data_IF_454603329533
#
_entry.id   IF_454603329533
#
_cell.length_a   1.000
_cell.length_b   1.000
_cell.length_c   1.000
_cell.angle_alpha   90.00
_cell.angle_beta   90.00
_cell.angle_gamma   90.00
#
_symmetry.space_group_name_H-M   'P 1'
#
loop_
_entity.id
_entity.type
_entity.pdbx_description
1 polymer ?
#
# COMPACT_ATOMS: atom_id res chain seq x y z
N UNK A 1 13.05 40.65 17.08
CA UNK A 1 13.77 39.56 18.18
C UNK A 1 13.10 38.14 17.69
N UNK A 2 14.10 37.72 17.48
CA UNK A 2 14.14 36.07 16.47
C UNK A 2 14.39 35.59 17.79
N UNK A 3 13.22 34.26 17.88
CA UNK A 3 13.30 33.12 19.25
C UNK A 3 15.20 32.21 18.92
N UNK A 4 15.53 32.19 19.81
CA UNK A 4 17.28 31.03 19.37
C UNK A 4 16.79 30.01 18.98
N UNK A 5 15.23 29.35 18.63
CA UNK A 5 14.91 28.38 17.98
C UNK A 5 14.90 28.77 16.43
N UNK A 6 14.03 29.88 16.19
CA UNK A 6 14.26 30.07 14.99
C UNK A 6 15.68 30.46 14.23
N UNK A 7 16.26 30.82 15.06
CA UNK A 7 18.02 31.04 14.36
C UNK A 7 18.85 29.75 14.65
N UNK A 8 18.53 28.82 15.16
CA UNK A 8 18.95 27.30 14.68
C UNK A 8 18.71 26.75 13.28
N UNK A 9 17.17 26.64 13.23
CA UNK A 9 16.56 26.42 12.36
C UNK A 9 16.87 27.04 10.65
N UNK A 10 17.49 28.31 11.20
CA UNK A 10 17.99 29.11 9.56
C UNK A 10 19.04 28.31 9.14
N UNK A 11 19.98 28.51 10.18
CA UNK A 11 21.86 27.53 10.16
C UNK A 11 21.42 26.21 9.68
N UNK A 12 20.72 25.19 10.16
CA UNK A 12 20.83 24.25 9.70
C UNK A 12 20.52 24.05 8.30
N UNK A 13 18.97 24.64 8.18
CA UNK A 13 18.55 24.83 6.37
C UNK A 13 19.39 25.36 5.76
N UNK A 14 20.75 26.34 5.83
CA UNK A 14 22.01 26.66 5.01
C UNK A 14 23.02 25.64 4.97
N UNK A 15 22.99 24.89 6.32
CA UNK A 15 24.09 23.85 6.18
C UNK A 15 23.54 22.48 4.99
N UNK A 16 22.22 22.35 5.08
CA UNK A 16 21.57 21.43 4.52
C UNK A 16 21.72 21.84 2.33
N UNK A 17 21.47 23.41 2.48
CA UNK A 17 21.48 23.96 1.03
C UNK A 17 23.29 23.76 0.98
N UNK A 18 24.19 24.09 1.63
CA UNK A 18 25.61 23.68 1.41
C UNK A 18 25.75 22.45 0.86
N UNK A 19 25.66 21.30 1.96
CA UNK A 19 25.51 19.93 1.37
C UNK A 19 24.57 19.98 -0.28
N UNK A 20 23.84 20.28 -0.25
CA UNK A 20 22.97 20.28 -1.67
C UNK A 20 23.85 20.18 -2.72
N UNK A 21 24.50 21.98 -2.17
CA UNK A 21 25.15 22.16 -3.64
C UNK A 21 26.59 21.78 -3.50
N UNK A 22 27.21 20.64 -2.68
CA UNK A 22 28.46 20.02 -2.60
C UNK A 22 28.31 18.52 -3.51
N UNK A 23 26.91 17.94 -3.41
CA UNK A 23 26.87 17.03 -4.18
C UNK A 23 26.54 17.36 -5.42
N UNK A 24 25.49 18.27 -6.00
CA UNK A 24 25.08 18.32 -7.17
C UNK A 24 26.66 19.07 -8.28
N UNK A 25 27.44 19.16 -7.00
CA UNK A 25 28.89 19.74 -7.85
C UNK A 25 29.63 18.31 -8.67
N UNK A 26 28.97 17.02 -8.42
CA UNK A 26 29.47 15.49 -8.88
C UNK A 26 30.45 15.73 -8.53
N UNK A 27 31.59 16.52 -7.47
CA UNK A 27 33.00 16.51 -7.33
C UNK A 27 32.81 14.70 -6.23
N UNK A 28 34.00 13.73 -7.09
CA UNK A 28 33.95 12.80 -6.41
C UNK A 28 34.69 13.03 -4.81
N UNK A 29 33.67 12.67 -3.66
CA UNK A 29 33.98 12.89 -2.47
C UNK A 29 34.77 11.08 -1.93
N UNK A 30 35.72 10.96 -2.14
CA UNK A 30 36.50 9.64 -1.62
C UNK A 30 36.28 9.37 -0.12
N UNK A 31 35.87 8.10 -0.11
CA UNK A 31 35.49 7.50 1.68
C UNK A 31 34.62 7.83 2.42
N UNK A 32 33.56 8.78 1.70
CA UNK A 32 32.22 8.42 2.81
C UNK A 32 31.55 7.46 2.44
N UNK A 33 30.93 7.11 3.33
CA UNK A 33 29.92 5.50 3.95
C UNK A 33 28.70 6.05 3.64
N UNK A 34 28.25 5.79 2.44
CA UNK A 34 26.86 6.67 1.75
C UNK A 34 25.94 6.15 2.69
N UNK A 35 25.83 4.92 3.68
CA UNK A 35 24.88 4.23 4.49
C UNK A 35 25.05 5.07 5.94
N UNK A 36 26.34 5.50 6.16
CA UNK A 36 26.19 5.95 7.15
C UNK A 36 26.02 7.42 7.19
N UNK A 37 25.60 7.89 5.78
CA UNK A 37 25.21 9.47 5.52
C UNK A 37 23.84 9.47 5.59
N UNK A 38 23.29 8.41 5.21
CA UNK A 38 21.47 8.27 4.45
C UNK A 38 21.19 7.84 6.27
N UNK A 39 21.62 6.92 6.92
CA UNK A 39 21.38 6.80 8.21
C UNK A 39 21.33 8.17 8.96
N UNK A 40 22.46 8.90 8.70
CA UNK A 40 22.31 10.51 9.73
C UNK A 40 21.40 11.19 8.76
N UNK A 41 21.09 11.10 8.11
CA UNK A 41 20.11 12.52 7.46
C UNK A 41 18.57 11.62 8.03
N UNK A 42 17.97 10.35 7.77
CA UNK A 42 16.73 10.03 8.17
C UNK A 42 17.28 10.47 9.82
N UNK A 43 17.80 9.72 10.48
CA UNK A 43 17.98 10.26 11.89
C UNK A 43 17.60 11.78 11.93
N UNK A 44 18.55 12.57 11.18
CA UNK A 44 18.05 14.00 11.39
C UNK A 44 16.94 14.04 11.01
N UNK A 45 16.63 13.57 10.10
CA UNK A 45 14.61 14.03 9.56
C UNK A 45 13.59 13.71 10.06
N UNK A 46 14.08 12.78 11.41
CA UNK A 46 13.37 11.96 12.15
C UNK A 46 13.33 13.32 13.49
N UNK A 47 14.41 13.62 14.27
CA UNK A 47 14.79 14.41 14.86
C UNK A 47 13.89 15.49 14.60
N UNK A 48 13.54 15.95 14.00
CA UNK A 48 13.25 17.27 12.76
C UNK A 48 11.81 17.39 13.30
N UNK A 49 11.20 16.43 12.39
CA UNK A 49 9.91 16.11 12.37
C UNK A 49 9.44 16.05 14.16
N UNK A 50 9.87 14.99 14.80
CA UNK A 50 9.88 15.35 16.35
C UNK A 50 9.50 16.42 17.30
N UNK A 51 10.47 16.64 16.93
CA UNK A 51 10.78 18.45 17.49
C UNK A 51 9.46 19.63 17.00
N UNK A 52 9.70 19.73 15.84
CA UNK A 52 8.92 20.61 15.12
C UNK A 52 8.16 19.86 13.92
N UNK A 53 7.39 19.35 13.79
CA UNK A 53 6.54 18.71 12.71
C UNK A 53 6.04 19.64 11.49
N UNK A 54 5.62 21.17 12.18
CA UNK A 54 4.94 22.35 11.58
C UNK A 54 6.22 23.31 10.54
N UNK A 55 7.70 22.91 10.71
CA UNK A 55 8.54 23.58 9.77
C UNK A 55 8.92 22.39 8.61
N UNK A 56 7.58 22.77 7.83
CA UNK A 56 7.49 22.55 7.03
C UNK A 56 9.20 22.34 5.72
N UNK A 57 9.33 23.53 6.18
CA UNK A 57 10.88 23.94 5.30
C UNK A 57 12.02 23.56 5.63
N UNK A 58 12.58 22.93 6.63
CA UNK A 58 13.72 22.58 7.25
C UNK A 58 13.40 20.63 6.88
N UNK A 59 11.76 20.25 7.08
CA UNK A 59 11.98 19.09 6.95
C UNK A 59 11.91 18.60 5.47
N UNK A 60 11.38 19.15 4.62
CA UNK A 60 11.72 19.51 3.12
C UNK A 60 13.00 19.43 2.82
N UNK A 61 13.57 20.19 3.30
CA UNK A 61 15.15 20.46 3.04
C UNK A 61 16.14 19.44 3.00
N UNK A 62 16.05 18.84 4.48
CA UNK A 62 16.39 17.14 4.75
C UNK A 62 15.93 16.35 3.80
N UNK A 63 14.71 15.98 3.35
CA UNK A 63 14.07 15.02 1.96
C UNK A 63 14.96 15.34 1.17
N UNK A 64 15.02 17.04 0.53
CA UNK A 64 16.01 17.10 -0.31
C UNK A 64 17.31 16.10 -0.88
N UNK A 65 18.02 16.48 0.75
CA UNK A 65 19.35 17.03 0.97
C UNK A 65 19.76 14.55 0.88
N UNK A 66 18.08 14.12 0.98
CA UNK A 66 18.40 12.58 0.52
C UNK A 66 18.31 12.39 -0.64
N UNK A 67 17.41 13.15 -1.07
CA UNK A 67 17.36 12.71 -2.62
C UNK A 67 18.63 13.22 -3.76
N UNK A 68 19.52 14.32 -3.14
CA UNK A 68 20.36 14.48 -3.89
C UNK A 68 21.69 13.80 -3.36
N UNK A 69 21.51 12.61 -2.38
CA UNK A 69 22.48 11.94 -1.99
C UNK A 69 22.51 10.36 -2.89
N UNK A 70 21.09 10.32 -2.80
CA UNK A 70 20.58 9.06 -3.74
C UNK A 70 20.77 9.66 -5.36
N UNK A 71 20.57 10.34 -5.79
CA UNK A 71 21.04 10.98 -7.38
C UNK A 71 22.85 11.21 -7.49
N UNK A 72 23.42 11.39 -6.41
CA UNK A 72 25.20 11.13 -6.26
C UNK A 72 25.35 9.88 -6.62
N UNK A 73 25.16 8.73 -5.87
CA UNK A 73 25.42 7.16 -5.98
C UNK A 73 25.42 7.30 -7.51
N UNK A 74 26.52 6.86 -7.92
CA UNK A 74 26.71 6.73 -9.22
C UNK A 74 26.22 5.51 -10.41
N UNK A 75 24.86 4.86 -9.15
CA UNK A 75 24.48 3.54 -9.67
C UNK A 75 22.74 3.48 -9.37
N UNK A 76 21.82 4.28 -10.45
CA UNK A 76 20.66 3.86 -10.22
C UNK A 76 20.13 2.39 -10.23
N UNK A 77 20.86 1.71 -9.97
CA UNK A 77 20.51 0.31 -9.58
C UNK A 77 20.48 -0.08 -8.47
N UNK A 78 20.70 0.98 -7.35
CA UNK A 78 20.80 1.08 -6.01
C UNK A 78 19.73 1.36 -5.08
N UNK A 79 18.44 1.97 -6.16
CA UNK A 79 17.16 2.82 -5.21
C UNK A 79 16.70 1.55 -3.96
N UNK A 80 16.54 0.33 -4.43
CA UNK A 80 15.96 -0.28 -3.57
C UNK A 80 16.88 -0.59 -2.66
N UNK A 81 18.50 -0.79 -2.61
CA UNK A 81 19.12 -0.44 -1.10
C UNK A 81 18.43 1.17 -0.12
N UNK A 82 18.16 2.10 -1.17
CA UNK A 82 17.84 2.81 -0.40
C UNK A 82 16.46 3.01 0.74
N UNK A 83 15.63 2.58 -0.65
CA UNK A 83 14.41 1.90 -0.26
C UNK A 83 14.57 0.76 1.32
N UNK A 84 15.02 -0.47 1.13
CA UNK A 84 15.14 -1.14 2.09
C UNK A 84 16.16 -0.36 3.68
N UNK A 85 16.79 0.82 3.32
CA UNK A 85 17.53 0.91 4.44
C UNK A 85 16.38 2.31 5.40
N UNK A 86 15.67 2.68 4.40
CA UNK A 86 14.28 3.60 5.21
C UNK A 86 13.55 2.80 5.71
N UNK A 87 12.77 1.96 4.63
CA UNK A 87 11.97 1.08 5.42
C UNK A 87 11.78 0.48 7.07
N UNK A 88 12.76 0.05 7.31
CA UNK A 88 13.20 -0.40 8.87
C UNK A 88 12.93 1.18 9.80
N UNK A 89 12.76 2.43 9.99
CA UNK A 89 12.92 3.22 10.29
C UNK A 89 11.68 3.21 10.65
N UNK A 90 10.51 3.10 9.39
CA UNK A 90 8.89 3.53 9.99
C UNK A 90 8.58 2.26 10.05
N UNK A 91 8.88 1.07 10.15
CA UNK A 91 8.44 0.15 11.46
C UNK A 91 8.89 0.40 12.50
N UNK A 92 10.02 0.81 12.86
CA UNK A 92 10.73 1.37 14.32
C UNK A 92 9.94 2.16 15.01
N UNK A 93 9.35 3.09 14.04
CA UNK A 93 8.67 4.38 14.76
C UNK A 93 6.71 3.75 14.83
N UNK A 94 6.53 3.14 14.02
CA UNK A 94 5.42 2.29 13.82
C UNK A 94 4.88 1.31 15.21
N UNK A 95 6.36 0.52 15.54
CA UNK A 95 6.41 -0.04 16.82
C UNK A 95 6.79 0.56 18.50
N UNK A 96 7.35 1.68 18.58
CA UNK A 96 8.24 2.46 19.24
C UNK A 96 6.99 2.91 20.09
N UNK A 97 7.29 2.19 21.46
CA UNK A 97 5.74 2.37 22.75
C UNK A 97 6.01 3.44 23.37
N UNK A 98 7.07 4.17 23.21
CA UNK A 98 7.61 5.69 23.87
C UNK A 98 7.43 6.60 23.06
N UNK A 99 6.66 7.17 21.59
CA UNK A 99 6.47 8.04 20.97
C UNK A 99 5.07 8.26 21.05
N UNK A 100 4.16 9.56 21.11
CA UNK A 100 3.00 9.56 21.28
C UNK A 100 2.78 9.14 20.07
N UNK A 101 1.10 9.03 19.57
CA UNK A 101 0.44 8.55 18.55
C UNK A 101 0.75 9.53 17.29
N UNK A 102 0.64 11.02 17.70
CA UNK A 102 0.86 12.06 16.65
C UNK A 102 2.00 12.10 16.28
N UNK A 103 3.38 12.24 17.36
CA UNK A 103 4.77 11.93 16.72
C UNK A 103 5.12 10.61 16.05
N UNK A 104 4.77 9.62 16.41
CA UNK A 104 4.41 8.90 15.18
C UNK A 104 4.19 8.92 13.29
N UNK A 105 2.55 9.76 14.04
CA UNK A 105 1.86 10.23 12.65
C UNK A 105 2.87 10.75 11.90
N UNK A 106 3.27 12.20 12.34
CA UNK A 106 4.63 13.07 11.84
C UNK A 106 5.89 12.34 11.07
N UNK A 107 6.40 11.63 11.82
CA UNK A 107 7.43 10.91 11.97
C UNK A 107 7.66 9.83 10.45
N UNK A 108 6.20 9.04 10.53
CA UNK A 108 6.15 8.05 9.36
C UNK A 108 5.23 8.46 8.11
N UNK A 109 5.02 10.01 8.74
CA UNK A 109 4.29 10.52 6.69
C UNK A 109 5.16 10.93 5.72
N UNK A 110 6.98 11.67 7.17
CA UNK A 110 7.96 12.71 6.64
C UNK A 110 8.97 11.67 6.34
N UNK A 111 8.81 10.33 6.62
CA UNK A 111 9.53 9.09 6.00
C UNK A 111 8.83 8.79 4.68
N UNK A 112 7.35 8.47 4.79
CA UNK A 112 6.65 7.97 3.35
C UNK A 112 6.93 9.44 2.62
N UNK A 113 7.31 10.57 2.74
CA UNK A 113 7.30 11.66 1.82
C UNK A 113 9.16 11.46 1.08
N UNK A 114 9.65 10.93 2.00
CA UNK A 114 10.97 11.09 1.49
C UNK A 114 11.25 9.64 0.84
N UNK A 115 10.30 8.54 0.73
CA UNK A 115 10.23 7.49 -0.31
C UNK A 115 9.54 8.25 -1.49
N UNK A 116 8.37 8.79 -1.74
CA UNK A 116 8.14 9.38 -2.32
C UNK A 116 8.47 10.26 -3.03
N UNK A 117 9.53 10.64 -2.53
CA UNK A 117 10.63 11.56 -3.65
C UNK A 117 11.43 10.77 -4.01
N UNK A 118 12.12 10.20 -3.41
CA UNK A 118 12.86 9.14 -3.80
C UNK A 118 12.52 8.84 -5.46
N UNK A 119 11.54 7.82 -5.30
CA UNK A 119 10.89 7.45 -6.52
C UNK A 119 10.72 8.52 -7.82
N UNK A 120 9.98 9.79 -7.24
CA UNK A 120 10.02 10.88 -8.66
C UNK A 120 11.24 11.29 -8.87
N UNK A 121 12.20 11.50 -7.93
CA UNK A 121 13.77 12.13 -8.54
C UNK A 121 14.21 10.93 -9.31
N UNK A 122 14.03 9.61 -9.40
CA UNK A 122 14.61 8.07 -10.22
C UNK A 122 13.14 7.55 -10.92
N UNK A 123 13.16 8.30 -11.90
CA UNK A 123 11.73 7.99 -12.54
C UNK A 123 11.91 6.68 -13.72
N UNK A 124 13.40 6.52 -13.78
CA UNK A 124 13.49 5.30 -14.50
C UNK A 124 14.67 4.14 -13.78
N UNK A 125 14.66 4.34 -12.57
CA UNK A 125 14.96 3.19 -11.89
C UNK A 125 13.63 2.50 -11.11
N UNK A 126 14.46 0.95 -11.62
CA UNK A 126 13.18 -0.27 -11.31
C UNK A 126 13.38 -0.54 -9.99
N UNK A 127 12.46 -0.66 -8.90
CA UNK A 127 12.85 -1.24 -7.59
C UNK A 127 11.09 -2.46 -7.07
N UNK A 128 12.16 -4.02 -6.99
CA UNK A 128 11.41 -4.58 -7.05
C UNK A 128 10.19 -4.19 -5.62
N UNK A 129 8.81 -5.29 -5.98
CA UNK A 129 7.95 -5.25 -5.19
C UNK A 129 8.20 -5.92 -3.92
N UNK A 130 9.09 -6.92 -3.67
CA UNK A 130 9.48 -7.47 -2.72
C UNK A 130 10.17 -6.79 -1.99
N UNK A 131 11.01 -5.43 -2.31
CA UNK A 131 11.51 -4.43 -1.26
C UNK A 131 10.40 -3.82 -0.10
N UNK A 132 8.84 -3.91 -0.45
CA UNK A 132 8.29 -3.38 0.31
C UNK A 132 7.78 -4.42 1.36
N UNK A 133 8.14 -5.65 1.48
CA UNK A 133 8.23 -6.75 2.46
C UNK A 133 7.91 -6.11 3.58
N UNK A 134 7.09 -6.27 4.76
CA UNK A 134 6.83 -5.84 5.86
C UNK A 134 6.38 -4.79 6.06
N UNK A 135 6.33 -3.86 4.88
CA UNK A 135 5.74 -2.27 5.13
C UNK A 135 4.27 -2.08 5.29
N UNK A 136 3.65 -3.32 5.05
CA UNK A 136 2.28 -3.42 4.89
C UNK A 136 1.55 -3.41 6.46
N UNK A 137 2.84 -3.82 6.89
CA UNK A 137 2.10 -3.42 8.47
C UNK A 137 1.79 -1.78 9.12
N UNK A 138 1.71 -1.32 8.60
CA UNK A 138 1.42 0.39 8.02
C UNK A 138 -0.02 0.52 8.08
N UNK A 139 -0.76 -0.43 7.31
CA UNK A 139 -1.73 -0.47 7.12
C UNK A 139 -2.97 -1.16 9.05
N UNK A 140 -2.07 -1.64 9.77
CA UNK A 140 -2.95 -1.46 11.16
C UNK A 140 -2.04 -0.08 12.00
N UNK A 141 -2.05 0.67 11.31
CA UNK A 141 -1.78 2.18 12.30
C UNK A 141 -3.21 2.41 12.43
N UNK A 142 -3.74 3.21 13.66
CA UNK A 142 -4.76 3.59 14.10
C UNK A 142 -4.98 5.37 13.36
N UNK A 143 -4.38 5.60 13.02
CA UNK A 143 -4.08 7.10 12.22
C UNK A 143 -4.47 6.94 10.53
N UNK A 144 -5.57 7.04 10.50
CA UNK A 144 -6.01 7.17 8.57
C UNK A 144 -4.98 7.69 7.66
N UNK A 145 -4.61 8.85 8.19
CA UNK A 145 -4.14 9.34 7.60
C UNK A 145 -2.49 8.83 7.41
N UNK A 146 -1.69 8.30 8.36
CA UNK A 146 -0.78 7.03 8.11
C UNK A 146 -0.77 6.07 7.12
N UNK A 147 -2.09 5.68 6.75
CA UNK A 147 -2.11 4.90 6.13
C UNK A 147 -2.67 5.02 4.73
N UNK A 148 -3.25 6.08 4.43
CA UNK A 148 -3.24 7.15 3.14
C UNK A 148 -2.12 7.06 2.59
N UNK A 149 -1.23 8.03 3.65
CA UNK A 149 -0.13 8.25 2.90
C UNK A 149 0.82 6.92 2.41
N UNK A 150 0.91 5.96 3.37
CA UNK A 150 1.20 4.44 2.67
C UNK A 150 0.90 4.13 1.39
N UNK A 151 -0.70 4.03 0.94
CA UNK A 151 -1.02 3.29 0.22
C UNK A 151 -0.63 4.43 -1.11
N UNK A 152 -0.69 5.86 -0.64
CA UNK A 152 0.03 7.01 -1.78
C UNK A 152 1.13 6.74 -2.13
N UNK A 153 2.03 6.81 -1.31
CA UNK A 153 3.33 6.68 -1.75
C UNK A 153 3.99 5.07 -2.24
N UNK A 154 3.28 4.22 -1.88
CA UNK A 154 3.23 2.80 -2.87
C UNK A 154 2.19 2.83 -4.27
N UNK A 155 1.73 3.80 -4.65
CA UNK A 155 1.23 3.65 -5.86
C UNK A 155 1.58 4.78 -6.45
N UNK A 156 2.04 5.89 -6.04
CA UNK A 156 3.36 6.64 -6.72
C UNK A 156 4.38 5.73 -7.12
N UNK A 157 5.07 4.71 -6.47
CA UNK A 157 6.18 3.51 -6.82
C UNK A 157 5.30 2.69 -7.97
N UNK A 158 4.34 2.22 -7.65
CA UNK A 158 3.45 1.46 -8.67
C UNK A 158 3.36 2.27 -10.24
N UNK A 159 2.99 3.53 -10.44
CA UNK A 159 2.98 4.65 -11.44
C UNK A 159 4.15 4.87 -12.39
N UNK A 160 5.11 4.44 -11.14
CA UNK A 160 6.65 4.78 -12.57
C UNK A 160 6.82 3.24 -12.62
N UNK A 161 6.94 1.95 -12.32
CA UNK A 161 6.99 0.80 -12.91
C UNK A 161 5.92 0.86 -13.60
N UNK A 162 4.76 1.32 -13.70
CA UNK A 162 3.66 1.37 -15.25
C UNK A 162 4.41 1.63 -16.38
N UNK A 163 5.03 2.99 -16.16
CA UNK A 163 5.67 3.75 -17.02
C UNK A 163 6.52 2.88 -17.84
N UNK A 164 7.59 2.50 -16.75
CA UNK A 164 8.57 1.85 -17.14
C UNK A 164 8.37 0.64 -18.00
N UNK A 165 7.31 -0.55 -17.74
CA UNK A 165 6.94 -1.26 -18.05
C UNK A 165 6.44 -0.70 -19.90
N UNK A 166 5.07 -0.07 -20.19
CA UNK A 166 4.68 0.90 -21.24
C UNK A 166 6.05 1.27 -21.96
N UNK A 167 6.93 1.81 -21.59
CA UNK A 167 8.08 2.19 -21.78
C UNK A 167 9.33 0.89 -22.88
N UNK A 168 8.75 -0.42 -22.08
CA UNK A 168 9.73 -1.34 -21.82
C UNK A 168 11.42 -1.14 -21.43
N UNK A 169 11.37 -0.56 -20.50
CA UNK A 169 12.56 -0.70 -19.55
C UNK A 169 12.33 -1.65 -18.84
N UNK A 170 11.49 -2.02 -18.08
CA UNK A 170 11.66 -3.58 -17.28
C UNK A 170 10.39 -4.27 -18.21
N UNK A 171 10.53 -5.47 -17.12
CA UNK A 171 9.45 -6.79 -17.50
C UNK A 171 8.62 -6.79 -16.32
N UNK A 172 7.41 -7.46 -16.67
CA UNK A 172 6.49 -8.37 -15.32
C UNK A 172 7.33 -9.04 -14.15
N UNK A 173 7.99 -8.69 -13.00
CA UNK A 173 7.97 -9.20 -11.92
C UNK A 173 7.83 -10.91 -12.11
N UNK A 174 8.22 -12.01 -12.02
CA UNK A 174 8.25 -13.19 -11.66
C UNK A 174 7.01 -13.16 -10.46
N UNK A 175 5.75 -13.70 -10.80
CA UNK A 175 4.95 -14.44 -9.61
C UNK A 175 5.70 -14.67 -8.15
N UNK A 176 6.58 -15.42 -8.53
CA UNK A 176 7.45 -16.19 -7.24
C UNK A 176 7.51 -15.28 -6.68
N UNK A 177 8.16 -13.82 -6.89
CA UNK A 177 8.99 -12.76 -6.34
C UNK A 177 8.11 -11.81 -5.44
N UNK A 178 7.09 -11.46 -6.28
CA UNK A 178 6.31 -10.77 -5.04
C UNK A 178 4.93 -11.15 -4.64
N UNK A 179 4.45 -12.51 -5.23
CA UNK A 179 3.44 -13.00 -4.65
C UNK A 179 3.13 -12.87 -3.09
N UNK A 180 4.36 -12.82 -2.47
CA UNK A 180 4.28 -12.61 -0.90
C UNK A 180 4.48 -11.82 -0.09
N UNK A 181 4.63 -10.50 -0.61
CA UNK A 181 4.83 -8.93 0.12
C UNK A 181 2.65 -9.28 -0.51
N UNK A 182 2.33 -9.34 -1.83
CA UNK A 182 0.96 -8.95 -2.29
C UNK A 182 0.18 -10.01 -1.57
N UNK A 183 0.27 -11.11 -1.06
CA UNK A 183 -0.40 -11.93 -0.06
C UNK A 183 -0.79 -10.98 0.81
N UNK A 184 0.32 -10.71 1.96
CA UNK A 184 0.31 -9.81 2.91
C UNK A 184 -0.31 -8.55 2.82
N UNK A 185 -0.05 -7.73 1.32
CA UNK A 185 -0.75 -6.48 1.48
C UNK A 185 -2.08 -7.11 1.47
N UNK A 186 -3.06 -7.96 0.81
CA UNK A 186 -4.30 -8.10 0.61
C UNK A 186 -4.97 -8.69 1.88
N UNK A 187 -3.96 -9.21 2.68
CA UNK A 187 -4.72 -9.88 4.09
C UNK A 187 -4.51 -8.59 5.27
N UNK A 188 -3.97 -7.47 5.16
CA UNK A 188 -3.85 -6.17 6.11
C UNK A 188 -5.18 -5.37 5.30
N UNK A 189 -5.16 -5.41 4.08
CA UNK A 189 -6.46 -4.47 3.10
C UNK A 189 -7.47 -5.25 3.62
N UNK A 190 -8.06 -6.27 3.65
CA UNK A 190 -9.08 -7.20 4.48
C UNK A 190 -9.01 -6.82 5.54
N UNK A 191 -8.28 -7.19 5.94
CA UNK A 191 -8.06 -6.49 7.84
C UNK A 191 -9.33 -5.55 8.23
N UNK A 192 -8.29 -4.09 7.42
CA UNK A 192 -8.76 -2.68 7.49
C UNK A 192 -10.01 -2.68 7.22
N UNK A 193 -10.25 -2.99 5.80
CA UNK A 193 -11.83 -3.25 5.08
C UNK A 193 -12.46 -3.80 5.92
N UNK A 194 -12.85 -4.63 6.63
CA UNK A 194 -13.60 -5.64 7.51
C UNK A 194 -13.71 -5.24 8.94
N UNK A 195 -12.90 -3.79 9.72
CA UNK A 195 -12.70 -4.19 10.63
C UNK A 195 -14.55 -3.70 11.38
N UNK A 196 -14.50 -4.22 12.21
CA UNK A 196 -15.89 -3.63 13.16
C UNK A 196 -16.92 -4.97 12.58
N UNK A 197 -17.58 -5.49 11.51
CA UNK A 197 -17.65 -5.84 10.48
C UNK A 197 -17.87 -7.80 10.93
N UNK A 198 -16.76 -7.96 11.32
CA UNK A 198 -16.46 -9.47 11.76
C UNK A 198 -16.48 -9.31 12.98
N UNK A 199 -17.84 -10.16 13.47
CA UNK A 199 -17.66 -10.08 15.34
C UNK A 199 -16.59 -11.31 15.40
N UNK A 200 -15.34 -10.82 15.86
CA UNK A 200 -13.85 -11.86 16.27
C UNK A 200 -14.96 -12.51 17.80
N UNK A 201 -15.74 -13.26 17.28
CA UNK A 201 -16.09 -14.33 18.26
C UNK A 201 -15.22 -15.62 19.07
N UNK A 202 -13.78 -15.43 18.46
CA UNK A 202 -12.43 -16.26 19.16
C UNK A 202 -12.43 -15.01 20.36
N UNK A 203 -12.77 -14.08 20.79
CA UNK A 203 -12.00 -13.48 22.40
C UNK A 203 -12.66 -12.70 22.61
N UNK A 204 -14.11 -13.53 23.20
CA UNK A 204 -14.39 -12.52 24.53
C UNK A 204 -13.86 -11.79 26.11
N UNK A 205 -13.30 -10.94 25.69
CA UNK A 205 -12.13 -10.55 26.69
C UNK A 205 -11.63 -9.05 26.67
N UNK A 206 -12.64 -8.22 25.87
CA UNK A 206 -12.09 -6.98 25.96
C UNK A 206 -13.10 -5.90 25.39
N UNK A 207 -14.11 -5.71 26.69
CA UNK A 207 -15.13 -4.46 26.12
C UNK A 207 -14.49 -3.10 25.19
N UNK A 208 -13.85 -3.06 24.67
CA UNK A 208 -12.49 -2.83 23.66
C UNK A 208 -13.51 -2.61 22.44
N UNK A 209 -14.43 -1.82 22.09
CA UNK A 209 -14.59 -1.92 20.91
C UNK A 209 -13.48 -0.84 19.96
N UNK A 210 -13.21 -1.90 18.94
CA UNK A 210 -11.95 -1.27 18.25
C UNK A 210 -12.30 0.42 17.80
N UNK A 211 -11.10 1.19 18.46
CA UNK A 211 -11.29 2.42 18.82
C UNK A 211 -11.05 3.16 17.15
N UNK A 212 -10.80 2.37 16.27
CA UNK A 212 -10.56 2.92 14.74
C UNK A 212 -11.48 2.31 13.57
N UNK A 213 -11.97 2.57 12.65
CA UNK A 213 -12.34 2.15 11.21
C UNK A 213 -11.96 2.59 10.02
N UNK A 214 -11.61 2.17 9.07
CA UNK A 214 -11.40 2.19 8.03
C UNK A 214 -12.27 3.76 7.46
N UNK A 215 -11.73 4.90 6.58
CA UNK A 215 -12.07 6.25 6.56
C UNK A 215 -12.78 5.61 5.11
N UNK A 216 -13.48 6.59 4.05
CA UNK A 216 -13.95 6.74 3.00
C UNK A 216 -12.29 6.65 1.67
N UNK A 217 -11.37 7.25 2.94
CA UNK A 217 -10.49 7.39 1.98
C UNK A 217 -9.32 6.34 1.68
N UNK A 218 -9.39 5.14 2.63
CA UNK A 218 -9.04 4.13 2.83
C UNK A 218 -9.21 3.20 1.70
N UNK A 219 -10.35 3.00 1.43
CA UNK A 219 -11.63 2.96 0.26
C UNK A 219 -10.74 3.02 -1.04
N UNK A 220 -11.16 4.51 -1.24
CA UNK A 220 -10.80 4.98 -2.54
C UNK A 220 -9.10 4.63 -2.99
N UNK A 221 -8.38 5.24 -1.68
CA UNK A 221 -6.38 4.59 -2.19
C UNK A 221 -6.55 3.44 -2.34
N UNK A 222 -7.30 2.25 -1.80
CA UNK A 222 -6.97 1.02 -2.03
C UNK A 222 -7.20 0.60 -3.56
N UNK A 223 -8.43 1.00 -3.89
CA UNK A 223 -8.83 1.13 -4.98
C UNK A 223 -7.74 1.62 -6.30
N UNK A 224 -7.32 2.46 -6.05
CA UNK A 224 -5.99 3.57 -6.94
C UNK A 224 -5.04 2.49 -6.96
N UNK A 225 -4.63 1.59 -5.63
CA UNK A 225 -3.31 1.12 -6.11
C UNK A 225 -3.52 -0.01 -6.30
N UNK A 226 -4.91 -0.93 -6.31
CA UNK A 226 -5.21 -2.26 -6.92
C UNK A 226 -5.50 -2.03 -8.45
N UNK A 227 -5.71 -0.82 -8.99
CA UNK A 227 -6.14 -0.84 -10.05
C UNK A 227 -4.73 -0.65 -11.11
N UNK A 228 -3.80 -0.39 -10.35
CA UNK A 228 -2.32 -0.34 -10.93
C UNK A 228 -1.75 -1.56 -10.38
N UNK A 229 -1.70 -2.15 -9.37
CA UNK A 229 -1.27 -3.17 -9.49
C UNK A 229 -1.76 -4.40 -10.21
N UNK A 230 -3.28 -4.15 -10.85
CA UNK A 230 -2.93 -5.06 -12.17
C UNK A 230 -2.73 -4.63 -13.39
N UNK A 231 -2.11 -4.11 -13.79
CA UNK A 231 -1.23 -3.72 -14.65
C UNK A 231 0.31 -4.16 -14.49
N UNK A 232 0.70 -3.95 -13.41
CA UNK A 232 1.98 -4.17 -12.88
C UNK A 232 2.12 -5.35 -12.21
N UNK A 233 1.47 -6.18 -12.03
CA UNK A 233 1.67 -7.66 -11.74
C UNK A 233 0.42 -7.78 -11.50
N UNK A 234 -0.26 -8.12 -13.17
CA UNK A 234 -1.48 -8.58 -13.09
C UNK A 234 -1.87 -10.22 -13.01
N UNK A 235 -0.62 -11.16 -12.72
CA UNK A 235 -1.33 -12.99 -11.99
C UNK A 235 -1.17 -13.01 -10.74
N UNK A 236 -0.10 -11.82 -10.80
CA UNK A 236 0.67 -12.30 -8.82
C UNK A 236 -0.57 -11.61 -8.41
N UNK A 237 -1.49 -10.15 -8.61
CA UNK A 237 -2.54 -9.87 -7.80
C UNK A 237 -3.65 -10.16 -8.11
N UNK A 238 -4.08 -11.35 -9.13
CA UNK A 238 -4.97 -12.03 -9.27
C UNK A 238 -5.25 -13.28 -8.06
N UNK A 239 -4.18 -13.52 -7.86
CA UNK A 239 -3.66 -14.83 -6.94
C UNK A 239 -4.01 -14.23 -5.65
N UNK A 240 -3.19 -13.15 -5.64
CA UNK A 240 -3.16 -12.29 -3.66
C UNK A 240 -4.72 -11.99 -4.10
N UNK A 241 -5.65 -11.07 -4.35
CA UNK A 241 -6.71 -10.56 -3.97
C UNK A 241 -7.88 -11.01 -3.99
N UNK A 242 -7.68 -11.56 -5.38
CA UNK A 242 -9.15 -12.32 -6.07
C UNK A 242 -9.72 -13.28 -4.36
N UNK A 243 -9.13 -13.86 -3.71
CA UNK A 243 -9.91 -14.90 -2.71
C UNK A 243 -9.74 -13.94 -1.64
N UNK A 244 -9.21 -12.87 -1.15
CA UNK A 244 -9.80 -12.11 0.13
C UNK A 244 -10.90 -11.37 -0.59
N UNK A 245 -11.26 -10.90 -1.90
CA UNK A 245 -12.06 -9.99 -2.17
C UNK A 245 -13.51 -10.71 -2.24
N UNK A 246 -13.56 -11.72 -2.52
CA UNK A 246 -14.92 -13.07 -2.45
C UNK A 246 -15.71 -13.15 -0.87
N UNK A 247 -14.25 -13.42 -0.26
CA UNK A 247 -14.32 -13.17 0.71
C UNK A 247 -15.08 -12.01 2.01
N UNK A 248 -14.69 -10.80 1.22
CA UNK A 248 -15.25 -9.46 1.65
C UNK A 248 -16.57 -9.50 0.61
N UNK A 249 -16.59 -9.96 -0.37
CA UNK A 249 -18.02 -9.96 -0.92
C UNK A 249 -19.30 -10.88 -0.16
N UNK A 250 -18.92 -12.28 0.69
CA UNK A 250 -19.58 -12.40 1.27
C UNK A 250 -19.92 -11.83 2.41
N UNK A 251 -19.21 -11.38 2.96
CA UNK A 251 -19.26 -10.53 4.09
C UNK A 251 -20.27 -9.19 4.03
N UNK A 252 -19.90 -8.90 2.98
CA UNK A 252 -21.19 -7.77 2.56
C UNK A 252 -22.83 -7.60 2.60
N UNK A 253 -22.86 -9.36 2.01
CA UNK A 253 -24.03 -9.72 1.83
C UNK A 253 -24.91 -10.20 2.97
N UNK A 254 -24.24 -10.39 4.43
CA UNK A 254 -24.66 -10.30 5.31
C UNK A 254 -25.86 -9.07 5.86
N UNK A 255 -26.87 -9.13 6.26
CA UNK A 255 -27.62 -8.13 6.61
C UNK A 255 -27.49 -7.73 7.93
N UNK A 256 -26.23 -7.17 8.62
CA UNK A 256 -25.76 -6.92 9.59
C UNK A 256 -26.22 -5.41 10.36
N UNK A 257 -26.24 -5.36 11.27
CA UNK A 257 -26.49 -4.31 12.36
C UNK A 257 -27.15 -2.57 11.72
N UNK A 258 -28.18 -2.35 12.35
CA UNK A 258 -28.72 -1.11 11.83
C UNK A 258 -28.33 0.11 12.14
N UNK A 259 -26.94 -0.22 12.02
CA UNK A 259 -25.87 1.43 12.78
C UNK A 259 -25.38 1.91 11.10
N UNK A 260 -25.46 3.10 11.25
CA UNK A 260 -25.23 3.64 9.94
C UNK A 260 -23.91 3.81 9.66
N UNK A 261 -23.14 3.34 10.86
CA UNK A 261 -21.49 3.36 10.25
C UNK A 261 -21.19 2.13 9.84
N UNK A 262 -21.72 1.07 9.93
CA UNK A 262 -22.13 -0.43 9.68
C UNK A 262 -22.49 -0.25 7.80
N UNK A 263 -23.68 0.16 7.77
CA UNK A 263 -23.94 -0.02 6.75
C UNK A 263 -23.42 0.89 5.63
N UNK A 264 -22.66 2.16 5.66
CA UNK A 264 -21.39 2.82 5.28
C UNK A 264 -20.81 2.19 4.62
N UNK A 265 -19.84 1.45 5.65
CA UNK A 265 -18.77 0.28 5.30
C UNK A 265 -19.05 -0.83 4.82
N UNK A 266 -20.21 -1.22 4.79
CA UNK A 266 -20.33 -2.22 3.50
C UNK A 266 -20.71 -1.89 2.55
N UNK A 267 -21.47 -0.82 2.14
CA UNK A 267 -21.49 -0.36 0.96
C UNK A 267 -19.71 0.23 0.35
N UNK A 268 -19.15 0.74 0.99
CA UNK A 268 -18.10 0.51 0.75
C UNK A 268 -17.06 -0.40 0.11
N UNK A 269 -17.51 -1.44 1.37
CA UNK A 269 -16.41 -2.78 0.40
C UNK A 269 -17.27 -3.29 -0.75
N UNK A 270 -18.57 -3.30 -1.03
CA UNK A 270 -19.50 -3.88 -2.02
C UNK A 270 -18.74 -2.77 -3.47
N UNK A 271 -18.76 -1.48 -2.85
CA UNK A 271 -18.25 -0.75 -4.10
C UNK A 271 -17.00 -0.97 -4.39
N UNK A 272 -15.57 -1.16 -3.59
CA UNK A 272 -14.52 -1.49 -3.82
C UNK A 272 -14.27 -2.75 -4.48
N UNK A 273 -14.85 -4.35 -3.82
CA UNK A 273 -15.16 -5.38 -4.69
C UNK A 273 -15.70 -5.11 -5.97
N UNK A 274 -16.59 -4.62 -6.59
CA UNK A 274 -17.48 -4.39 -7.45
C UNK A 274 -16.56 -3.25 -8.70
N UNK A 275 -15.80 -2.19 -8.15
CA UNK A 275 -14.98 -1.77 -8.83
C UNK A 275 -13.72 -2.38 -9.22
N UNK A 276 -13.13 -2.99 -8.48
CA UNK A 276 -11.87 -3.76 -8.80
C UNK A 276 -12.36 -5.18 -9.85
N UNK A 277 -13.02 -5.63 -9.22
CA UNK A 277 -13.70 -6.89 -10.59
C UNK A 277 -14.23 -5.98 -11.58
N UNK A 278 -14.84 -5.07 -12.07
CA UNK A 278 -14.80 -4.20 -12.98
C UNK A 278 -13.91 -4.01 -13.93
N UNK A 279 -12.74 -3.73 -13.55
CA UNK A 279 -11.01 -3.33 -13.35
C UNK A 279 -10.51 -4.27 -13.55
N UNK A 280 -10.65 -5.81 -13.27
CA UNK A 280 -10.22 -7.04 -13.62
C UNK A 280 -10.74 -7.81 -15.07
N UNK A 281 -12.15 -7.20 -14.87
CA UNK A 281 -12.58 -7.35 -16.20
C UNK A 281 -12.29 -6.99 -17.43
N UNK A 282 -11.63 -5.29 -16.98
CA UNK A 282 -10.92 -4.91 -18.21
C UNK A 282 -9.75 -4.73 -18.77
N UNK A 283 -9.14 -5.32 -17.75
CA UNK A 283 -7.55 -6.06 -17.52
C UNK A 283 -7.44 -7.42 -18.38
N UNK A 284 -8.15 -8.03 -18.19
CA UNK A 284 -8.65 -9.81 -18.68
C UNK A 284 -9.37 -10.10 -19.69
N UNK A 285 -10.16 -8.93 -20.55
CA UNK A 285 -11.23 -9.03 -20.65
C UNK A 285 -12.21 -10.13 -20.68
N UNK A 286 -12.81 -9.52 -19.25
CA UNK A 286 -13.71 -11.07 -19.03
C UNK A 286 -15.30 -10.26 -19.35
N UNK A 287 -15.71 -10.29 -20.33
CA UNK A 287 -17.14 -9.68 -20.89
C UNK A 287 -18.67 -9.83 -19.41
N UNK A 288 -18.59 -11.30 -18.87
CA UNK A 288 -19.50 -11.73 -18.43
C UNK A 288 -19.37 -10.82 -16.85
N UNK A 289 -18.14 -11.31 -16.71
CA UNK A 289 -17.79 -10.38 -15.11
C UNK A 289 -18.58 -8.69 -15.26
N UNK A 290 -17.72 -8.33 -16.29
CA UNK A 290 -17.95 -6.88 -16.16
C UNK A 290 -19.47 -6.65 -16.85
N UNK A 291 -20.59 -7.59 -17.14
CA UNK A 291 -21.52 -7.05 -16.87
C UNK A 291 -22.52 -7.56 -16.28
N UNK A 292 -22.12 -8.45 -15.30
CA UNK A 292 -22.87 -8.98 -14.10
C UNK A 292 -22.60 -7.85 -13.25
N UNK A 293 -21.35 -7.13 -13.09
CA UNK A 293 -20.53 -5.98 -12.16
C UNK A 293 -21.34 -4.70 -12.50
N UNK A 294 -21.70 -4.25 -13.81
CA UNK A 294 -22.42 -3.44 -14.33
C UNK A 294 -23.58 -3.17 -14.38
N UNK A 295 -24.44 -4.14 -14.61
CA UNK A 295 -25.64 -4.26 -14.53
C UNK A 295 -26.53 -4.53 -13.23
N UNK A 296 -25.35 -5.33 -12.48
CA UNK A 296 -26.01 -6.02 -10.53
C UNK A 296 -25.79 -5.20 -10.05
N UNK A 297 -24.41 -4.86 -9.47
CA UNK A 297 -23.87 -4.32 -8.71
C UNK A 297 -23.47 -2.66 -8.31
N UNK A 298 -22.96 -2.44 -9.49
CA UNK A 298 -22.54 -0.92 -9.19
C UNK A 298 -23.82 -0.28 -9.56
N UNK A 299 -24.52 -0.44 -9.75
CA UNK A 299 -26.04 0.95 -9.75
C UNK A 299 -26.85 0.75 -8.54
N UNK A 300 -26.35 0.12 -7.90
CA UNK A 300 -27.15 -0.10 -6.53
C UNK A 300 -26.15 0.16 -5.02
N UNK A 301 -25.00 0.90 -5.75
CA UNK A 301 -23.81 1.54 -4.59
C UNK A 301 -24.28 2.53 -4.49
N UNK A 302 -24.22 3.58 -5.92
CA UNK A 302 -24.24 4.63 -6.11
C UNK A 302 -22.67 5.35 -5.39
N UNK A 303 -22.29 6.91 -5.43
CA UNK A 303 -21.43 7.00 -5.07
C UNK A 303 -20.44 6.60 -3.35
N UNK A 304 -20.57 6.10 -2.87
CA UNK A 304 -20.34 5.40 -1.48
C UNK A 304 -18.93 5.74 -1.06
N UNK A 305 -18.06 5.88 -2.23
CA UNK A 305 -16.75 6.07 -1.61
C UNK A 305 -16.17 7.55 -2.78
N UNK A 306 -15.81 8.39 -1.97
CA UNK A 306 -15.46 9.40 -3.07
C UNK A 306 -14.27 9.34 -3.75
N UNK A 307 -13.47 9.85 -4.51
CA UNK A 307 -12.58 9.88 -5.07
C UNK A 307 -11.27 10.12 -4.25
N UNK A 308 -10.19 9.15 -4.47
CA UNK A 308 -8.64 9.19 -3.66
C UNK A 308 -8.65 10.44 -3.05
N UNK A 309 -8.15 11.01 -2.25
CA UNK A 309 -7.24 12.17 -1.67
C UNK A 309 -6.02 12.50 -2.71
N UNK A 310 -6.01 13.16 -2.89
CA UNK A 310 -4.83 14.16 -3.57
C UNK A 310 -3.90 14.81 -2.44
N UNK A 311 -2.32 14.15 -2.19
CA UNK A 311 -1.26 14.34 -1.18
C UNK A 311 -0.88 15.33 -1.73
N UNK A 312 -0.01 16.20 -1.41
CA UNK A 312 0.81 17.28 -1.49
C UNK A 312 2.35 16.37 -1.82
N UNK A 313 2.72 16.84 -3.32
CA UNK A 313 4.33 16.26 -3.62
C UNK A 313 5.57 16.86 -2.92
N UNK A 314 5.49 17.40 -1.68
CA UNK A 314 6.34 18.02 -0.75
C UNK A 314 5.67 17.93 0.58
N UNK A 315 6.18 17.62 1.61
CA UNK A 315 6.12 17.35 2.69
C UNK A 315 5.26 18.64 3.63
N UNK A 316 4.31 18.02 3.99
CA UNK A 316 3.24 18.98 4.87
C UNK A 316 2.59 18.24 5.62
N UNK A 317 2.59 18.87 7.09
CA UNK A 317 1.80 18.06 7.82
C UNK A 317 0.16 17.78 7.61
N UNK A 318 -0.22 16.52 7.60
CA UNK A 318 -1.53 16.09 6.76
C UNK A 318 -2.41 16.13 8.24
N UNK A 319 -3.60 16.38 7.85
CA UNK A 319 -4.92 16.43 8.73
C UNK A 319 -5.34 14.92 8.56
N UNK A 320 -6.27 14.64 9.96
CA UNK A 320 -6.66 13.45 9.74
C UNK A 320 -8.26 13.35 9.22
N UNK A 321 -8.00 12.01 8.33
CA UNK A 321 -9.03 11.80 6.52
C UNK A 321 -10.29 11.76 7.63
N UNK A 322 -11.35 12.21 6.42
CA UNK A 322 -12.79 12.40 7.71
C UNK A 322 -13.56 11.08 7.30
N UNK A 323 -13.48 11.12 8.71
CA UNK A 323 -14.95 9.68 8.41
C UNK A 323 -15.93 9.39 7.91
N UNK A 324 -16.92 8.78 7.90
CA UNK A 324 -17.61 8.25 6.96
C UNK A 324 -19.01 9.53 7.56
N UNK A 325 -19.88 10.24 6.21
CA UNK A 325 -20.82 11.22 6.92
C UNK A 325 -22.19 10.42 7.16
N UNK A 326 -22.71 10.59 7.77
CA UNK A 326 -24.00 10.22 8.11
C UNK A 326 -24.95 10.96 7.33
N UNK A 327 -24.61 9.73 6.16
CA UNK A 327 -26.01 9.92 4.95
C UNK A 327 -27.19 9.00 5.20
N UNK A 328 -28.42 9.44 5.35
CA UNK A 328 -29.45 8.26 4.77
C UNK A 328 -29.03 7.64 3.66
N UNK A 329 -28.58 6.41 3.54
CA UNK A 329 -28.05 5.70 2.49
C UNK A 329 -30.17 5.20 1.91
N UNK A 330 -30.01 5.18 0.87
CA UNK A 330 -31.19 4.03 0.28
C UNK A 330 -31.08 2.64 0.57
N UNK A 331 -32.09 1.97 0.62
CA UNK A 331 -31.62 0.38 0.98
C UNK A 331 -30.64 -0.17 0.65
N UNK A 332 -29.78 -1.02 1.77
CA UNK A 332 -28.54 -1.57 1.27
C UNK A 332 -29.55 -2.87 -0.22
N UNK A 333 -28.58 -2.90 -1.21
CA UNK A 333 -28.69 -3.78 -2.36
C UNK A 333 -28.65 -4.98 -2.19
N UNK A 334 -29.83 -5.46 -1.92
CA UNK A 334 -30.55 -7.31 -1.64
C UNK A 334 -29.92 -8.13 -2.87
N UNK A 335 -29.19 -7.40 -3.87
CA UNK A 335 -28.24 -8.36 -4.64
C UNK A 335 -27.22 -9.38 -4.10
N UNK A 336 -27.42 -10.27 -3.97
CA UNK A 336 -26.13 -11.15 -3.51
C UNK A 336 -24.83 -11.24 -4.93
N UNK A 337 -24.01 -11.10 -4.00
CA UNK A 337 -22.75 -11.38 -5.23
C UNK A 337 -22.58 -13.39 -5.30
N UNK A 338 -22.90 -13.37 -7.05
CA UNK A 338 -23.01 -14.72 -7.63
C UNK A 338 -21.55 -15.12 -7.90
N UNK A 339 -21.15 -15.50 -6.59
CA UNK A 339 -19.72 -15.95 -6.45
C UNK A 339 -19.10 -17.29 -7.13
N UNK A 340 -19.69 -18.05 -7.60
CA UNK A 340 -19.82 -19.31 -8.60
C UNK A 340 -19.48 -18.70 -10.32
N UNK A 341 -20.29 -17.85 -10.56
CA UNK A 341 -19.89 -17.14 -11.85
C UNK A 341 -18.24 -16.80 -11.70
N UNK A 342 -18.03 -15.71 -10.97
CA UNK A 342 -16.86 -14.96 -10.85
C UNK A 342 -15.94 -15.96 -11.18
N UNK A 343 -15.72 -16.99 -9.99
CA UNK A 343 -14.53 -18.00 -10.02
C UNK A 343 -14.79 -19.11 -11.56
N UNK A 344 -15.81 -18.86 -11.59
CA UNK A 344 -15.48 -20.14 -13.28
C UNK A 344 -15.14 -18.93 -14.38
N UNK A 345 -15.37 -17.72 -14.46
CA UNK A 345 -14.73 -17.29 -15.41
C UNK A 345 -13.16 -16.92 -15.25
N UNK A 346 -13.13 -16.17 -14.46
CA UNK A 346 -11.56 -16.27 -13.98
C UNK A 346 -10.92 -17.53 -14.37
N UNK A 347 -10.96 -18.75 -13.64
CA UNK A 347 -10.46 -20.04 -13.67
C UNK A 347 -10.71 -20.22 -15.24
N UNK A 348 -11.24 -19.48 -16.15
CA UNK A 348 -11.07 -20.40 -17.24
C UNK A 348 -10.56 -19.71 -18.01
N UNK A 349 -9.05 -18.47 -17.78
CA UNK A 349 -8.59 -17.61 -18.28
C UNK A 349 -7.45 -17.77 -18.56
N UNK A 350 -7.52 -18.33 -20.03
CA UNK A 350 -6.11 -18.92 -20.87
C UNK A 350 -4.86 -17.97 -20.48
N UNK A 351 -4.77 -16.72 -20.42
CA UNK A 351 -3.46 -16.03 -20.09
C UNK A 351 -2.76 -16.61 -18.68
N UNK A 352 -3.95 -16.46 -17.37
CA UNK A 352 -3.98 -16.67 -16.37
C UNK A 352 -3.66 -17.86 -15.87
N UNK A 353 -3.87 -18.98 -16.61
CA UNK A 353 -3.61 -20.45 -16.66
C UNK A 353 -1.61 -20.65 -17.02
N UNK A 354 -1.75 -19.87 -18.32
CA UNK A 354 -0.56 -19.80 -18.84
C UNK A 354 0.82 -19.20 -17.84
N UNK A 355 0.40 -17.77 -17.10
CA UNK A 355 1.10 -16.97 -16.74
C UNK A 355 1.44 -17.79 -15.05
N UNK A 356 0.23 -18.51 -14.76
CA UNK A 356 0.60 -19.25 -13.30
C UNK A 356 1.04 -20.77 -13.81
N UNK A 357 1.42 -21.27 -14.50
CA UNK A 357 1.46 -22.46 -14.83
C UNK A 357 0.40 -23.50 -14.06
N UNK A 358 -1.05 -22.92 -14.06
CA UNK A 358 -1.99 -24.07 -13.31
C UNK A 358 -3.13 -24.15 -14.15
N UNK A 359 -3.50 -25.30 -14.53
CA UNK A 359 -5.21 -25.46 -15.49
C UNK A 359 -5.85 -24.59 -14.47
N UNK A 360 -7.43 -24.55 -15.23
CA UNK A 360 -8.71 -24.28 -15.09
C UNK A 360 -8.97 -25.02 -13.18
N UNK A 361 -8.91 -26.16 -13.38
CA UNK A 361 -9.66 -26.82 -12.04
C UNK A 361 -8.51 -26.08 -10.89
N UNK A 362 -7.35 -26.14 -11.16
CA UNK A 362 -6.31 -26.07 -10.28
C UNK A 362 -6.89 -24.43 -9.54
N UNK A 363 -6.71 -23.27 -10.42
CA UNK A 363 -7.59 -22.22 -10.07
C UNK A 363 -8.89 -21.69 -9.85
N UNK A 364 -9.68 -22.76 -9.93
CA UNK A 364 -10.81 -22.72 -9.27
C UNK A 364 -10.87 -23.20 -7.82
N UNK A 365 -10.12 -24.31 -7.72
CA UNK A 365 -9.94 -24.34 -6.04
C UNK A 365 -9.38 -23.67 -5.35
N UNK A 366 -8.39 -22.71 -6.30
CA UNK A 366 -7.80 -21.60 -5.61
C UNK A 366 -8.43 -20.71 -5.28
N UNK A 367 -9.28 -20.09 -5.93
CA UNK A 367 -10.52 -19.32 -6.16
C UNK A 367 -11.68 -19.46 -4.68
N UNK A 368 -12.09 -20.82 -5.08
CA UNK A 368 -13.17 -21.61 -3.75
C UNK A 368 -12.43 -21.66 -2.44
N UNK A 369 -11.29 -21.77 -2.26
CA UNK A 369 -10.86 -21.92 -1.18
C UNK A 369 -11.14 -21.16 -0.24
N UNK A 370 -11.58 -21.50 1.32
CA UNK A 370 -12.35 -20.62 2.68
C UNK A 370 -10.88 -19.93 2.24
N UNK A 371 -10.79 -18.49 2.61
CA UNK A 371 -9.78 -17.58 2.70
C UNK A 371 -9.73 -16.97 4.16
N UNK A 372 -8.95 -16.83 4.82
CA UNK A 372 -8.85 -16.47 6.31
C UNK A 372 -7.72 -15.54 6.33
N UNK A 373 -6.91 -14.48 7.52
CA UNK A 373 -5.91 -13.65 7.56
C UNK A 373 -4.87 -14.85 7.85
N UNK A 374 -5.06 -15.82 8.84
CA UNK A 374 -3.83 -16.82 9.04
C UNK A 374 -3.08 -17.48 7.67
N UNK A 375 -4.35 -18.21 7.13
CA UNK A 375 -3.92 -18.51 5.79
C UNK A 375 -3.27 -17.49 4.60
N UNK A 376 -3.34 -16.69 4.75
CA UNK A 376 -2.89 -15.55 3.74
C UNK A 376 -1.16 -15.53 4.46
N UNK A 377 -1.28 -14.92 5.69
CA UNK A 377 0.08 -14.67 6.41
C UNK A 377 0.90 -15.97 6.19
N UNK A 378 0.12 -17.37 6.06
CA UNK A 378 1.11 -18.40 5.83
C UNK A 378 1.27 -18.49 4.54
N UNK A 379 0.52 -18.27 3.76
CA UNK A 379 1.06 -18.55 1.95
C UNK A 379 1.90 -17.10 2.17
N UNK A 380 1.98 -15.64 2.79
CA UNK A 380 3.07 -15.37 2.26
C UNK A 380 4.60 -15.27 2.96
N UNK A 381 4.00 -15.90 3.97
CA UNK A 381 5.83 -16.80 4.16
C UNK A 381 6.21 -18.04 4.09
N UNK A 382 5.60 -18.86 3.29
CA UNK A 382 6.17 -19.99 2.49
C UNK A 382 6.50 -19.51 0.98
N UNK A 383 5.69 -18.52 0.21
CA UNK A 383 6.51 -17.50 -0.93
C UNK A 383 7.76 -17.24 -0.98
N UNK A 384 7.83 -16.46 0.69
CA UNK A 384 9.13 -15.71 1.04
C UNK A 384 10.19 -16.98 1.71
N UNK A 385 10.26 -18.61 1.57
CA UNK A 385 10.80 -19.14 1.41
C UNK A 385 11.81 -19.70 -0.01
N UNK A 386 13.48 -18.99 0.31
CA UNK A 386 13.87 -19.72 -0.74
C UNK A 386 13.56 -21.11 -1.51
N UNK A 387 13.09 -21.26 -2.39
CA UNK A 387 13.20 -22.83 -2.58
C UNK A 387 14.45 -23.58 -3.27
N UNK A 388 14.21 -24.15 -2.01
CA UNK A 388 15.78 -25.05 -1.97
C UNK A 388 15.46 -25.74 -2.88
N UNK A 389 15.78 -26.29 -3.99
CA UNK A 389 15.95 -26.97 -4.77
C UNK A 389 17.06 -28.37 -4.10
N UNK A 390 15.99 -29.05 -3.71
CA UNK A 390 16.98 -30.33 -3.66
C UNK A 390 17.23 -31.00 -5.12
N UNK A 391 18.37 -30.60 -5.27
CA UNK A 391 18.99 -31.67 -6.42
C UNK A 391 19.24 -33.05 -5.72
N UNK A 392 18.24 -33.95 -6.40
CA UNK A 392 18.06 -35.23 -5.91
C UNK A 392 19.14 -35.47 -7.09
N UNK A 393 20.47 -35.78 -7.06
CA UNK A 393 21.50 -36.58 -7.23
C UNK A 393 21.14 -38.09 -7.44
N UNK A 394 20.77 -38.28 -7.84
CA UNK A 394 20.82 -39.91 -8.67
C UNK A 394 22.05 -40.34 -8.59
N UNK A 395 22.68 -41.26 -8.02
CA UNK A 395 23.68 -42.00 -8.26
C UNK A 395 22.57 -43.44 -8.40
#
# INVERSE_FOLDING_TARGET
LTTPKKMSNIRETRLLQALHVILESKTDIVGLNMTELLDGHVFFLLSRVQNDPYDATTVQATIDAICHLANYTVYSDQLDDFVQQIAPHILNVLYDTQLADESKKFSICALLSCLEALFRSHPNAHVPLRTWASTEAILASRNSTVRVAYLHTLLVHLRIEQALLEQGHTTYEPVNECIGFLHALAARMYTLATLGLVDDAATPTSDVTPSFSATPADYAMMHDMLDTLLIVAPAASLLAFVPPWLSMAQVSNSPGALEPVVVNQTLAIRWLVGATLAQISLVWQIQPILDYVRVYQLPSIGRAVPEAPTLPDKYHPLNDMPPFKHAAFAAASENEWDLPLIIEHLSLQVELQTSTHADAPSLRAWFSRPWSVPAAVADARTAAQPTITRSSTFT
#
